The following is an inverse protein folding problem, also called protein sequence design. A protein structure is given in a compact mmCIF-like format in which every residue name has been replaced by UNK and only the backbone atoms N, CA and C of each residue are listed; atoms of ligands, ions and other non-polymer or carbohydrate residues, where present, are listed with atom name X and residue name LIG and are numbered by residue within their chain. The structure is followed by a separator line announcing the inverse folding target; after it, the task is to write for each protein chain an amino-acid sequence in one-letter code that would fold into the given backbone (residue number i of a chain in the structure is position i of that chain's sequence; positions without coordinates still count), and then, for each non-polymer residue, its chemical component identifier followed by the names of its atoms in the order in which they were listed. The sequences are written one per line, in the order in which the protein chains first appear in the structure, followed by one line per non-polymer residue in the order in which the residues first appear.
data_IF_299269771021
#
_entry.id   IF_299269771021
#
_cell.length_a   1.000
_cell.length_b   1.000
_cell.length_c   1.000
_cell.angle_alpha   90.00
_cell.angle_beta   90.00
_cell.angle_gamma   90.00
#
_symmetry.space_group_name_H-M   'P 1'
#
loop_
_entity.id
_entity.type
_entity.pdbx_description
1 polymer ?
#
# COMPACT_ATOMS: atom_id res chain seq x y z
N UNK A 1 10.85 24.76 -6.68
CA UNK A 1 11.53 24.09 -5.30
C UNK A 1 10.20 23.01 -4.88
N UNK A 2 10.26 21.93 -5.23
CA UNK A 2 9.40 20.63 -4.87
C UNK A 2 9.55 20.28 -3.73
N UNK A 3 9.11 20.48 -3.08
CA UNK A 3 8.92 19.63 -1.54
C UNK A 3 9.03 17.89 -1.45
N UNK A 4 9.75 17.55 -1.34
CA UNK A 4 10.22 16.40 -1.24
C UNK A 4 9.59 15.80 -0.04
N UNK A 5 8.27 15.25 -0.43
CA UNK A 5 7.58 14.55 0.89
C UNK A 5 8.24 13.10 1.73
N UNK A 6 8.81 13.41 2.77
CA UNK A 6 9.50 12.18 2.76
C UNK A 6 8.62 11.19 3.68
N UNK A 7 8.04 9.96 3.47
CA UNK A 7 7.03 9.36 4.06
C UNK A 7 8.10 8.82 5.12
N UNK A 8 6.84 8.72 6.50
CA UNK A 8 7.62 7.88 7.66
C UNK A 8 7.37 6.20 7.31
N UNK A 9 8.88 5.10 7.10
CA UNK A 9 7.75 4.08 7.07
C UNK A 9 7.89 3.67 8.37
N UNK A 10 6.90 2.63 9.04
CA UNK A 10 7.04 2.11 10.38
C UNK A 10 6.64 0.29 9.94
N UNK A 11 7.67 -0.37 11.07
CA UNK A 11 7.39 -2.03 10.87
C UNK A 11 5.73 -2.06 11.85
N UNK A 12 5.15 -2.81 11.18
CA UNK A 12 4.11 -3.14 11.38
C UNK A 12 2.92 -2.06 11.07
N UNK A 13 1.61 -2.63 11.67
CA UNK A 13 0.50 -1.58 11.18
C UNK A 13 0.33 -0.21 11.55
N UNK A 14 0.17 0.48 11.16
CA UNK A 14 -0.39 2.02 12.11
C UNK A 14 -1.43 2.40 11.92
N UNK A 15 -2.18 2.32 12.95
CA UNK A 15 -3.36 3.29 13.58
C UNK A 15 -3.04 4.33 13.99
N UNK A 16 -3.68 5.57 13.43
CA UNK A 16 -4.58 6.88 13.88
C UNK A 16 -5.32 7.17 14.73
N UNK A 17 -5.21 7.84 15.71
CA UNK A 17 -5.95 8.18 16.82
C UNK A 17 -6.47 9.63 17.02
N UNK A 18 -7.66 9.70 16.19
CA UNK A 18 -7.81 11.37 16.68
C UNK A 18 -9.14 11.46 17.82
N UNK A 19 -8.68 12.23 18.91
CA UNK A 19 -10.01 12.63 19.74
C UNK A 19 -9.40 13.73 20.52
N UNK A 20 -10.05 14.55 21.21
CA UNK A 20 -9.17 15.92 21.86
C UNK A 20 -9.99 15.42 22.97
N UNK A 21 -9.74 14.13 23.79
CA UNK A 21 -9.82 13.90 25.16
C UNK A 21 -8.46 13.24 25.47
N UNK A 22 -7.96 13.68 26.43
CA UNK A 22 -6.27 13.04 26.23
C UNK A 22 -6.89 11.19 27.01
N UNK A 23 -7.90 11.13 27.86
CA UNK A 23 -8.31 10.03 28.63
C UNK A 23 -8.45 8.77 27.16
N UNK A 24 -9.38 9.51 26.05
CA UNK A 24 -9.42 8.53 25.10
C UNK A 24 -8.35 8.16 24.71
N UNK A 25 -7.48 9.05 23.91
CA UNK A 25 -5.96 8.87 23.61
C UNK A 25 -5.47 7.81 24.10
N UNK A 26 -4.66 7.61 25.35
CA UNK A 26 -4.12 7.36 25.95
C UNK A 26 -4.55 5.66 26.44
N UNK A 27 -6.11 5.61 26.90
CA UNK A 27 -6.68 4.29 27.02
C UNK A 27 -6.65 3.46 25.40
N UNK A 28 -6.79 4.45 24.56
CA UNK A 28 -6.74 3.60 22.57
C UNK A 28 -4.97 3.11 22.22
N UNK A 29 -4.67 4.45 22.58
CA UNK A 29 -2.98 4.24 22.74
C UNK A 29 -2.45 2.91 23.42
N UNK A 30 -2.74 2.81 24.40
CA UNK A 30 -2.21 1.48 25.36
C UNK A 30 -2.60 0.34 24.69
N UNK A 31 -4.06 0.44 24.31
CA UNK A 31 -4.61 -1.05 23.97
C UNK A 31 -4.02 -1.53 22.73
N UNK A 32 -4.20 -0.15 21.63
CA UNK A 32 -3.66 -0.83 20.60
C UNK A 32 -2.20 -0.65 20.37
N UNK A 33 -1.36 -0.34 21.50
CA UNK A 33 -0.11 -0.58 21.50
C UNK A 33 0.53 -2.68 21.60
N UNK A 34 -0.03 -2.36 22.84
CA UNK A 34 -0.22 -3.91 23.46
C UNK A 34 -0.56 -4.98 22.91
N UNK A 35 -1.57 -4.37 21.39
CA UNK A 35 -2.10 -5.79 20.35
C UNK A 35 -0.69 -5.47 19.35
N UNK A 36 0.20 -4.65 19.17
CA UNK A 36 1.44 -4.73 18.77
C UNK A 36 1.19 -3.28 16.87
N UNK A 37 0.56 -2.72 17.58
CA UNK A 37 0.35 -1.41 16.22
C UNK A 37 1.42 -0.70 16.66
N UNK A 38 2.03 0.43 15.42
CA UNK A 38 2.07 1.46 15.79
C UNK A 38 0.91 2.78 16.35
N UNK A 39 0.84 3.20 17.51
CA UNK A 39 -0.29 4.76 17.43
C UNK A 39 0.50 5.57 17.03
N UNK A 40 -0.12 6.63 16.12
CA UNK A 40 -0.02 7.59 15.83
C UNK A 40 -1.17 8.56 16.36
N UNK A 41 -0.98 9.87 17.38
CA UNK A 41 -2.42 10.47 17.78
C UNK A 41 -2.39 11.52 17.19
N UNK A 42 -3.59 12.40 17.12
CA UNK A 42 -3.74 14.04 17.09
C UNK A 42 -4.75 14.25 17.87
N UNK A 43 -5.29 15.53 18.28
CA UNK A 43 -6.02 15.65 19.33
C UNK A 43 -7.06 16.67 18.55
N UNK A 44 -6.99 17.06 17.26
CA UNK A 44 -7.70 17.85 16.62
C UNK A 44 -8.11 17.58 15.01
N UNK A 45 -8.77 17.65 14.54
CA UNK A 45 -9.03 17.75 13.10
C UNK A 45 -7.75 17.91 11.67
N UNK A 46 -7.17 19.36 12.32
CA UNK A 46 -6.22 20.02 11.52
C UNK A 46 -4.90 19.35 11.93
N UNK A 47 -4.70 18.95 12.60
CA UNK A 47 -3.37 18.18 13.40
C UNK A 47 -3.42 16.66 12.43
N UNK A 48 -4.77 15.67 12.83
CA UNK A 48 -5.22 14.69 11.88
C UNK A 48 -4.62 14.88 10.58
N UNK A 49 -5.06 15.78 9.74
CA UNK A 49 -4.78 16.57 8.34
C UNK A 49 -3.33 16.73 7.91
N UNK A 50 -2.41 17.24 9.13
CA UNK A 50 -1.20 17.40 8.43
C UNK A 50 -0.45 16.41 8.79
N UNK A 51 -0.83 15.20 9.60
CA UNK A 51 0.35 14.13 9.78
C UNK A 51 -0.34 13.10 8.94
N UNK A 52 -1.29 13.05 8.45
CA UNK A 52 -1.86 12.58 7.00
C UNK A 52 -1.10 12.91 5.90
N UNK A 53 -0.44 14.03 5.90
CA UNK A 53 0.36 14.40 4.78
C UNK A 53 2.01 14.08 4.86
N UNK A 54 2.26 13.21 5.84
CA UNK A 54 3.67 12.72 6.39
C UNK A 54 3.77 11.37 6.47
N UNK A 55 2.47 10.82 6.71
CA UNK A 55 2.23 8.93 7.13
C UNK A 55 0.64 8.51 6.15
N UNK A 56 1.32 7.50 5.78
CA UNK A 56 -0.37 6.96 5.61
C UNK A 56 -0.64 6.04 6.46
N UNK A 57 -1.61 6.00 7.49
CA UNK A 57 -1.70 5.18 8.48
C UNK A 57 -3.01 3.43 7.90
N UNK A 58 -2.89 2.53 8.62
CA UNK A 58 -3.78 1.49 8.00
C UNK A 58 -5.37 1.43 8.39
N UNK A 59 -4.95 2.28 9.33
CA UNK A 59 -6.84 2.48 10.47
C UNK A 59 -6.47 4.09 10.68
N UNK A 60 -7.68 4.81 10.61
CA UNK A 60 -7.94 6.11 11.61
C UNK A 60 -8.98 6.00 12.39
N UNK A 61 -8.75 5.68 13.71
CA UNK A 61 -10.14 5.86 14.68
C UNK A 61 -10.39 7.63 14.86
N UNK A 62 -11.37 8.04 14.40
CA UNK A 62 -12.02 9.44 14.79
C UNK A 62 -12.99 9.48 15.48
N UNK A 63 -12.99 10.43 16.27
CA UNK A 63 -14.22 10.88 17.08
C UNK A 63 -14.84 11.97 16.56
N UNK A 64 -16.33 12.05 16.34
CA UNK A 64 -17.47 12.60 15.66
C UNK A 64 -17.09 14.27 16.12
N UNK A 65 -16.93 14.23 17.21
CA UNK A 65 -17.23 15.74 18.05
C UNK A 65 -15.95 16.06 18.59
N UNK A 66 -14.88 17.38 17.77
CA UNK A 66 -14.61 17.76 17.98
C UNK A 66 -14.39 19.68 18.17
N UNK A 67 -13.79 20.17 18.77
CA UNK A 67 -13.79 22.15 18.64
C UNK A 67 -12.86 21.99 17.32
N UNK A 68 -13.18 23.22 16.52
CA UNK A 68 -12.68 23.17 15.19
C UNK A 68 -13.59 22.55 14.18
N UNK A 69 -13.27 21.51 13.21
CA UNK A 69 -13.66 21.24 12.72
C UNK A 69 -14.20 19.74 13.33
N UNK A 70 -15.33 19.24 12.95
CA UNK A 70 -15.66 18.18 13.56
C UNK A 70 -15.10 16.79 12.82
N UNK A 71 -15.16 15.54 13.60
CA UNK A 71 -14.97 14.66 12.36
C UNK A 71 -15.44 13.91 11.66
N UNK A 72 -16.92 14.80 10.94
CA UNK A 72 -17.25 14.53 9.54
C UNK A 72 -16.48 15.43 8.36
N UNK A 73 -16.00 16.56 9.02
CA UNK A 73 -15.48 17.28 8.06
C UNK A 73 -14.12 16.75 8.07
N UNK A 74 -13.94 16.91 8.68
CA UNK A 74 -12.24 15.79 8.87
C UNK A 74 -11.98 14.05 8.15
N UNK A 75 -12.92 14.04 8.17
CA UNK A 75 -13.21 12.71 7.17
C UNK A 75 -13.18 12.66 5.53
N UNK A 76 -14.46 14.15 5.56
CA UNK A 76 -14.20 14.07 3.85
C UNK A 76 -13.44 14.46 3.36
N UNK A 77 -12.35 15.76 4.16
CA UNK A 77 -11.08 15.88 3.88
C UNK A 77 -10.25 14.97 3.44
N UNK A 78 -9.88 13.71 4.17
CA UNK A 78 -9.20 12.87 4.09
C UNK A 78 -9.74 12.38 2.98
N UNK A 79 -10.76 11.77 2.76
CA UNK A 79 -11.32 11.29 1.15
C UNK A 79 -11.13 11.77 0.28
N UNK A 80 -10.61 12.93 0.29
CA UNK A 80 -10.16 14.01 -0.98
C UNK A 80 -8.70 13.72 -1.05
N UNK A 81 -7.72 13.58 -0.03
CA UNK A 81 -6.49 13.50 -0.20
C UNK A 81 -6.00 11.77 -1.05
N UNK A 82 -5.41 11.76 -2.22
CA UNK A 82 -5.21 10.85 -2.86
C UNK A 82 -4.40 9.68 -2.15
N UNK A 83 -3.59 10.10 -1.69
CA UNK A 83 -2.74 9.41 -0.94
C UNK A 83 -3.20 8.51 0.34
N UNK A 84 -4.13 9.47 1.14
CA UNK A 84 -5.05 8.03 2.50
C UNK A 84 -6.38 7.76 2.21
N UNK A 85 -7.28 8.73 1.09
CA UNK A 85 -8.37 8.12 1.04
C UNK A 85 -8.85 6.73 0.87
N UNK A 86 -8.39 6.17 0.32
CA UNK A 86 -8.42 4.38 0.46
C UNK A 86 -8.54 3.87 2.03
N UNK A 87 -7.57 4.64 2.85
CA UNK A 87 -7.36 4.39 4.41
C UNK A 87 -8.70 3.99 5.49
N UNK A 88 -9.11 3.37 5.73
CA UNK A 88 -10.72 3.05 6.44
C UNK A 88 -10.65 4.14 7.78
N UNK A 89 -11.44 4.64 8.02
CA UNK A 89 -12.29 5.32 8.82
C UNK A 89 -13.09 4.64 9.74
N UNK A 90 -12.92 5.04 11.02
CA UNK A 90 -13.94 4.57 12.23
C UNK A 90 -14.43 5.53 12.99
N UNK A 91 -15.34 5.90 13.01
CA UNK A 91 -16.28 6.87 13.74
C UNK A 91 -16.03 6.59 15.56
N UNK A 92 -15.64 7.76 16.07
CA UNK A 92 -15.87 6.93 17.67
C UNK A 92 -17.25 7.91 18.17
N UNK A 93 -18.12 7.88 18.91
CA UNK A 93 -19.19 8.80 18.99
C UNK A 93 -19.98 8.23 20.22
N UNK A 94 -20.34 9.17 21.15
CA UNK A 94 -21.65 9.39 22.07
C UNK A 94 -23.16 9.56 21.17
N UNK A 95 -22.72 9.98 19.96
CA UNK A 95 -24.31 9.77 19.40
C UNK A 95 -25.14 8.76 18.97
N UNK A 96 -26.20 8.12 19.43
CA UNK A 96 -26.22 6.97 18.52
C UNK A 96 -27.80 7.63 17.93
N UNK A 97 -27.75 8.20 17.78
CA UNK A 97 -28.91 9.24 16.80
C UNK A 97 -28.77 8.81 15.39
N UNK A 98 -29.92 7.55 14.47
CA UNK A 98 -29.82 7.29 13.26
C UNK A 98 -29.05 8.33 12.28
N UNK A 99 -29.34 9.73 12.74
CA UNK A 99 -28.75 11.06 11.53
C UNK A 99 -27.29 11.30 11.68
N UNK A 100 -26.96 10.74 13.04
CA UNK A 100 -25.04 10.85 13.00
C UNK A 100 -24.25 9.36 12.35
N UNK A 101 -25.31 8.98 12.32
CA UNK A 101 -24.52 7.10 12.01
C UNK A 101 -24.93 7.98 10.13
N UNK A 102 -25.80 8.18 9.80
CA UNK A 102 -25.55 8.59 8.13
C UNK A 102 -24.86 9.51 8.12
N UNK A 103 -24.34 10.14 8.69
CA UNK A 103 -23.65 11.40 8.04
C UNK A 103 -22.45 10.71 8.33
N UNK A 104 -22.10 10.01 9.52
CA UNK A 104 -20.42 9.70 9.31
C UNK A 104 -20.60 8.40 8.19
N UNK A 105 -21.61 8.01 7.20
CA UNK A 105 -21.46 7.06 6.17
C UNK A 105 -21.26 8.04 4.99
N UNK A 106 -21.99 9.22 4.75
CA UNK A 106 -21.60 9.66 3.86
C UNK A 106 -20.52 10.70 3.58
N UNK A 107 -19.96 10.98 4.63
CA UNK A 107 -18.77 11.31 4.78
C UNK A 107 -17.36 10.49 4.58
N UNK A 108 -17.85 9.07 4.40
CA UNK A 108 -16.79 8.15 4.23
C UNK A 108 -16.29 7.43 4.43
N UNK A 109 -16.73 7.69 6.30
CA UNK A 109 -16.66 6.11 7.21
C UNK A 109 -17.30 5.12 6.75
N UNK A 110 -16.28 4.52 7.42
CA UNK A 110 -16.85 2.67 7.00
C UNK A 110 -17.43 1.90 8.44
N UNK A 111 -17.22 2.90 9.50
CA UNK A 111 -17.80 2.23 10.87
C UNK A 111 -18.06 2.92 12.03
N UNK A 112 -18.69 2.61 13.16
CA UNK A 112 -18.50 3.38 13.94
C UNK A 112 -18.49 2.63 15.42
N UNK A 113 -18.07 3.01 16.71
CA UNK A 113 -18.23 2.74 17.75
C UNK A 113 -18.64 3.80 18.45
N UNK A 114 -19.39 3.06 19.54
CA UNK A 114 -20.26 3.78 20.41
C UNK A 114 -19.36 4.16 21.83
N UNK A 115 -19.23 5.81 22.10
CA UNK A 115 -18.74 5.90 23.61
C UNK A 115 -19.89 5.55 24.58
N UNK A 116 -19.48 5.21 26.34
CA UNK A 116 -17.85 4.98 26.47
C UNK A 116 -17.48 3.75 25.58
N UNK A 117 -16.05 4.11 25.05
CA UNK A 117 -15.07 3.50 24.26
C UNK A 117 -14.71 2.13 24.91
N UNK A 118 -15.12 0.85 24.82
CA UNK A 118 -14.11 -0.54 24.90
C UNK A 118 -13.38 -1.20 24.17
N UNK A 119 -11.94 -0.62 24.72
CA UNK A 119 -10.98 -1.75 23.87
C UNK A 119 -10.88 -2.55 23.06
N UNK A 120 -11.61 -3.87 23.72
CA UNK A 120 -11.67 -5.22 22.88
C UNK A 120 -12.65 -4.62 21.66
N UNK A 121 -13.97 -4.42 22.01
CA UNK A 121 -14.56 -3.87 20.86
C UNK A 121 -13.57 -2.97 19.44
N UNK A 122 -12.76 -2.25 19.78
CA UNK A 122 -11.78 -1.50 19.14
C UNK A 122 -11.36 -2.28 18.41
N UNK A 123 -10.00 -3.23 19.25
CA UNK A 123 -9.56 -3.95 18.71
C UNK A 123 -9.96 -4.68 17.64
N UNK A 124 -11.31 -5.08 17.95
CA UNK A 124 -11.52 -6.42 16.93
C UNK A 124 -12.12 -5.92 15.64
N UNK A 125 -12.61 -4.33 15.72
CA UNK A 125 -13.07 -3.79 14.69
C UNK A 125 -11.77 -3.68 13.78
N UNK A 126 -11.03 -2.69 14.30
CA UNK A 126 -9.34 -2.53 13.78
C UNK A 126 -8.73 -3.48 13.07
N UNK A 127 -8.71 -5.05 13.45
CA UNK A 127 -7.70 -5.77 12.88
C UNK A 127 -8.77 -6.45 11.56
N UNK A 128 -10.55 -6.54 12.24
CA UNK A 128 -11.28 -7.14 10.61
C UNK A 128 -10.69 -5.58 9.17
N UNK A 129 -10.94 -4.25 9.74
CA UNK A 129 -10.97 -3.69 8.83
C UNK A 129 -9.83 -3.29 8.27
N UNK A 130 -8.69 -3.20 8.56
CA UNK A 130 -7.14 -3.61 8.34
C UNK A 130 -7.09 -4.48 7.16
N UNK A 131 -8.02 -6.00 7.73
CA UNK A 131 -7.96 -7.01 6.79
C UNK A 131 -8.47 -7.50 5.47
N UNK A 132 -9.64 -6.20 6.09
CA UNK A 132 -10.19 -6.30 5.08
C UNK A 132 -10.30 -5.48 3.45
N UNK A 133 -9.27 -4.56 3.93
CA UNK A 133 -8.79 -3.11 2.96
C UNK A 133 -7.71 -4.21 2.31
N UNK A 134 -6.59 -4.70 3.00
CA UNK A 134 -5.89 -5.60 2.52
C UNK A 134 -6.17 -6.61 1.49
N UNK A 135 -6.87 -7.20 1.60
CA UNK A 135 -7.88 -8.07 0.62
C UNK A 135 -8.37 -7.46 -0.08
N UNK A 136 -8.98 -5.85 -0.30
CA UNK A 136 -9.39 -5.13 -1.32
C UNK A 136 -8.37 -4.74 -2.00
N UNK A 137 -7.58 -4.61 -1.54
CA UNK A 137 -6.01 -4.32 -2.27
C UNK A 137 -5.61 -5.09 -3.16
N UNK A 138 -5.51 -6.47 -2.60
CA UNK A 138 -5.29 -7.90 -3.19
C UNK A 138 -5.93 -8.03 -4.15
N UNK A 139 -7.42 -7.71 -4.51
CA UNK A 139 -7.87 -8.48 -5.52
C UNK A 139 -8.02 -7.01 -6.39
N UNK A 140 -7.93 -5.75 -5.90
CA UNK A 140 -7.82 -4.85 -7.01
C UNK A 140 -6.69 -5.26 -7.83
N UNK A 141 -5.46 -5.20 -7.27
CA UNK A 141 -4.15 -5.86 -7.96
C UNK A 141 -4.02 -7.03 -8.47
N UNK A 142 -4.57 -8.14 -7.97
CA UNK A 142 -5.07 -9.23 -9.23
C UNK A 142 -6.12 -8.91 -10.23
N UNK A 143 -6.87 -8.27 -10.23
CA UNK A 143 -7.88 -7.45 -11.30
C UNK A 143 -6.93 -6.63 -12.45
N UNK A 144 -5.85 -5.72 -11.93
CA UNK A 144 -5.39 -4.88 -12.90
C UNK A 144 -3.60 -6.22 -13.24
N UNK A 145 -3.48 -7.00 -12.20
CA UNK A 145 -2.36 -8.39 -12.63
C UNK A 145 -3.15 -9.14 -13.82
N UNK A 146 -4.48 -9.44 -13.78
CA UNK A 146 -5.34 -9.93 -14.64
C UNK A 146 -4.40 -9.54 -16.92
N UNK A 147 -4.20 -8.16 -16.64
CA UNK A 147 -3.54 -7.67 -17.54
C UNK A 147 -2.00 -7.82 -18.11
N UNK A 148 -1.55 -8.21 -16.24
CA UNK A 148 0.01 -8.33 -16.77
C UNK A 148 0.67 -9.21 -16.15
N UNK A 149 1.38 -10.03 -16.03
CA UNK A 149 2.28 -11.22 -15.44
C UNK A 149 2.64 -10.28 -14.15
N UNK A 150 2.42 -10.56 -13.33
CA UNK A 150 2.94 -9.99 -11.49
C UNK A 150 3.53 -10.97 -10.30
N UNK A 151 4.45 -10.51 -9.45
CA UNK A 151 4.61 -11.52 -8.41
C UNK A 151 4.53 -10.10 -7.44
N UNK A 152 4.06 -10.69 -6.08
CA UNK A 152 4.16 -9.56 -5.12
C UNK A 152 5.20 -10.13 -4.10
N UNK A 153 6.24 -9.06 -3.42
CA UNK A 153 7.00 -9.72 -2.68
C UNK A 153 6.91 -9.12 -1.19
N UNK A 154 7.44 -9.84 -0.07
CA UNK A 154 7.51 -9.12 0.51
C UNK A 154 8.32 -8.09 0.82
N UNK A 155 8.73 -7.15 1.64
CA UNK A 155 10.25 -6.35 2.23
C UNK A 155 11.34 -6.45 1.94
N UNK A 156 11.02 -7.95 2.23
CA UNK A 156 12.64 -8.39 2.30
C UNK A 156 13.09 -9.48 0.20
N UNK A 157 12.11 -9.20 -0.30
CA UNK A 157 12.08 -9.56 -1.29
C UNK A 157 11.75 -10.93 -1.62
N UNK A 158 11.22 -11.49 -0.76
CA UNK A 158 10.32 -13.21 -0.61
C UNK A 158 9.28 -12.98 -1.31
N UNK A 159 8.96 -13.48 -2.89
CA UNK A 159 7.91 -14.13 -3.16
C UNK A 159 6.40 -14.25 -2.58
N UNK A 160 5.17 -13.45 -2.36
CA UNK A 160 4.14 -13.54 -1.46
C UNK A 160 3.40 -14.73 -2.28
N UNK A 161 2.94 -14.12 -3.61
CA UNK A 161 1.76 -14.59 -4.41
C UNK A 161 2.88 -14.04 -6.03
N UNK A 162 1.89 -14.87 -7.02
CA UNK A 162 2.29 -14.42 -8.26
C UNK A 162 0.86 -15.19 -9.27
N UNK A 163 0.80 -14.20 -10.14
CA UNK A 163 -0.52 -14.67 -10.91
C UNK A 163 0.31 -16.05 -12.26
N UNK A 164 -1.44 -16.38 -12.67
CA UNK A 164 -0.51 -17.96 -13.21
C UNK A 164 0.55 -17.49 -14.46
N UNK A 165 0.68 -16.15 -15.31
CA UNK A 165 1.31 -15.89 -16.50
C UNK A 165 2.33 -15.66 -15.74
N UNK A 166 2.85 -14.94 -14.79
CA UNK A 166 3.89 -14.52 -14.33
C UNK A 166 4.80 -16.30 -13.57
N UNK A 167 4.07 -16.94 -13.61
CA UNK A 167 4.69 -18.34 -13.27
C UNK A 167 4.81 -18.89 -14.70
N UNK A 168 4.04 -19.32 -15.76
CA UNK A 168 4.25 -19.97 -16.89
C UNK A 168 5.44 -19.23 -17.55
N UNK A 169 5.91 -17.99 -17.10
CA UNK A 169 7.27 -16.89 -17.86
C UNK A 169 8.26 -17.32 -16.94
N UNK A 170 8.05 -17.27 -15.85
CA UNK A 170 8.99 -17.62 -15.07
C UNK A 170 10.07 -19.14 -15.24
N UNK A 171 8.93 -20.19 -15.55
CA UNK A 171 9.00 -21.37 -15.94
C UNK A 171 10.10 -21.26 -17.25
N UNK A 172 9.49 -20.42 -18.28
CA UNK A 172 9.83 -20.52 -19.91
C UNK A 172 11.33 -19.88 -19.88
N UNK A 173 11.44 -19.17 -18.84
CA UNK A 173 12.65 -17.98 -18.79
C UNK A 173 13.71 -18.53 -17.88
N UNK A 174 13.37 -19.03 -16.95
CA UNK A 174 14.10 -19.74 -16.19
C UNK A 174 13.62 -21.07 -15.44
N UNK A 175 13.86 -22.07 -16.74
CA UNK A 175 12.98 -23.30 -16.43
C UNK A 175 14.10 -24.02 -15.45
N UNK A 176 13.58 -24.85 -14.78
CA UNK A 176 13.99 -25.59 -13.69
C UNK A 176 14.23 -24.56 -12.35
N UNK A 177 14.01 -23.64 -11.81
CA UNK A 177 14.08 -22.24 -10.75
C UNK A 177 12.82 -22.72 -10.00
N UNK A 178 11.84 -23.22 -10.05
CA UNK A 178 10.23 -23.32 -9.60
C UNK A 178 10.86 -24.66 -8.64
N UNK A 179 11.49 -25.58 -8.84
CA UNK A 179 11.64 -26.68 -7.81
C UNK A 179 11.76 -26.57 -6.42
N UNK A 180 11.98 -25.33 -6.26
CA UNK A 180 11.44 -24.88 -4.53
C UNK A 180 10.83 -23.83 -4.59
N UNK A 181 9.69 -23.81 -3.92
CA UNK A 181 8.14 -23.45 -4.02
C UNK A 181 8.24 -22.10 -3.64
N UNK A 182 9.35 -21.26 -3.16
CA UNK A 182 9.23 -20.14 -2.67
C UNK A 182 10.35 -18.75 -2.94
N UNK A 183 11.32 -19.68 -3.84
CA UNK A 183 12.94 -18.50 -4.04
C UNK A 183 12.38 -17.87 -5.39
N UNK A 184 12.44 -16.72 -6.06
CA UNK A 184 13.10 -16.26 -7.25
C UNK A 184 14.44 -16.60 -7.64
N UNK A 185 14.58 -17.12 -9.05
CA UNK A 185 15.95 -17.56 -9.78
C UNK A 185 17.21 -16.52 -9.31
N UNK A 186 18.16 -17.08 -9.01
CA UNK A 186 19.46 -16.19 -7.91
C UNK A 186 19.87 -15.19 -8.92
N UNK A 187 19.46 -15.39 -10.48
CA UNK A 187 19.79 -13.74 -10.89
C UNK A 187 18.41 -12.61 -10.85
N UNK A 188 17.04 -13.27 -10.71
CA UNK A 188 16.34 -12.35 -10.48
C UNK A 188 16.41 -11.71 -8.95
N UNK A 189 16.71 -12.35 -8.39
CA UNK A 189 17.07 -12.22 -6.85
C UNK A 189 18.61 -10.84 -6.53
N UNK A 190 19.35 -11.27 -7.26
CA UNK A 190 20.23 -10.53 -6.66
C UNK A 190 20.13 -9.22 -7.91
N UNK A 191 19.94 -9.29 -9.17
CA UNK A 191 19.35 -8.16 -9.26
C UNK A 191 18.08 -7.54 -8.76
N UNK A 192 17.01 -7.73 -8.16
CA UNK A 192 16.22 -7.02 -6.94
C UNK A 192 16.72 -6.84 -5.51
N UNK A 193 18.09 -7.06 -5.44
CA UNK A 193 18.31 -7.08 -4.21
C UNK A 193 19.42 -5.49 -4.33
N UNK A 194 19.86 -5.26 -5.70
CA UNK A 194 20.32 -4.18 -6.37
C UNK A 194 19.81 -2.94 -6.35
N UNK A 195 18.05 -3.31 -7.12
CA UNK A 195 17.03 -2.49 -7.07
C UNK A 195 16.50 -2.15 -6.08
N UNK A 196 16.62 -2.99 -4.75
CA UNK A 196 15.98 -2.59 -3.49
C UNK A 196 16.41 -1.09 -2.73
N UNK A 197 18.46 -1.51 -2.98
CA UNK A 197 19.14 -0.97 -2.18
C UNK A 197 19.13 0.42 -3.01
N UNK A 198 19.34 0.87 -4.50
CA UNK A 198 19.62 1.94 -5.45
C UNK A 198 18.08 2.42 -4.83
N UNK A 199 17.30 2.17 -4.37
CA UNK A 199 16.00 2.84 -4.08
C UNK A 199 16.01 3.32 -2.63
N UNK A 200 16.54 3.19 -1.73
CA UNK A 200 16.98 3.92 -0.65
C UNK A 200 18.03 5.42 -0.81
N UNK A 201 18.30 5.56 -1.89
CA UNK A 201 19.10 6.91 -1.99
C UNK A 201 18.60 8.09 -2.33
N UNK A 202 18.53 8.88 -1.94
CA UNK A 202 18.46 10.43 -1.75
C UNK A 202 18.00 11.04 -3.18
N UNK A 203 18.08 10.72 -4.19
CA UNK A 203 18.48 11.20 -5.21
C UNK A 203 17.15 10.70 -6.10
N UNK A 204 16.16 11.22 -6.31
CA UNK A 204 14.96 10.99 -6.71
C UNK A 204 15.02 10.45 -8.63
N UNK A 205 15.92 9.56 -9.07
CA UNK A 205 15.60 8.81 -10.11
C UNK A 205 16.27 7.57 -9.60
N UNK A 206 15.62 7.20 -9.14
CA UNK A 206 16.01 5.78 -8.65
C UNK A 206 16.66 4.66 -10.41
N UNK A 207 17.54 4.12 -10.50
CA UNK A 207 18.03 4.15 -11.76
C UNK A 207 16.88 2.52 -11.30
N UNK A 208 15.43 2.54 -12.00
CA UNK A 208 14.89 1.45 -11.95
C UNK A 208 15.13 1.00 -13.43
N UNK A 209 16.30 0.53 -14.01
CA UNK A 209 16.54 -0.14 -15.42
C UNK A 209 15.47 -1.75 -14.91
N UNK A 210 15.06 -1.68 -15.81
CA UNK A 210 14.46 -3.30 -15.97
C UNK A 210 15.15 -4.31 -16.20
N UNK A 211 15.16 -5.44 -15.39
CA UNK A 211 16.25 -6.68 -15.91
C UNK A 211 15.44 -7.50 -17.28
N UNK A 212 16.03 -7.63 -18.21
CA UNK A 212 16.04 -7.95 -19.34
C UNK A 212 16.53 -9.37 -19.61
N UNK A 213 15.92 -10.13 -19.74
CA UNK A 213 16.32 -11.54 -20.38
C UNK A 213 15.86 -11.65 -22.08
N UNK A 214 16.35 -12.29 -22.92
CA UNK A 214 16.57 -12.48 -24.11
C UNK A 214 16.31 -14.01 -24.16
N UNK A 215 15.28 -14.63 -24.91
CA UNK A 215 14.99 -15.85 -25.53
C UNK A 215 14.63 -16.13 -27.21
N UNK A 216 15.57 -16.37 -27.87
CA UNK A 216 15.08 -16.18 -29.16
C UNK A 216 15.02 -14.63 -29.44
N UNK A 217 13.60 -14.98 -30.03
CA UNK A 217 13.14 -13.88 -30.67
C UNK A 217 12.10 -12.62 -29.78
N UNK A 218 12.11 -13.14 -28.51
CA UNK A 218 11.37 -12.46 -27.14
C UNK A 218 12.49 -11.96 -26.03
N UNK A 219 12.26 -11.13 -25.75
CA UNK A 219 12.47 -10.93 -24.03
C UNK A 219 11.33 -10.60 -23.37
N UNK A 220 12.10 -11.13 -21.99
CA UNK A 220 11.40 -10.71 -20.58
C UNK A 220 11.49 -9.65 -20.37
N UNK A 221 11.29 -8.50 -19.64
CA UNK A 221 11.13 -7.39 -19.28
C UNK A 221 10.74 -7.70 -17.66
N UNK A 222 11.37 -7.32 -16.67
CA UNK A 222 11.35 -7.35 -15.19
C UNK A 222 11.29 -6.12 -14.53
N UNK A 223 10.40 -5.54 -13.93
CA UNK A 223 10.31 -4.29 -13.54
C UNK A 223 9.47 -3.81 -12.11
N UNK A 224 10.74 -3.88 -10.96
CA UNK A 224 10.32 -3.78 -9.74
C UNK A 224 9.41 -2.08 -10.05
N UNK A 225 8.07 -2.59 -9.58
CA UNK A 225 6.99 -1.51 -8.73
C UNK A 225 7.04 -1.39 -7.02
N UNK A 226 6.92 -0.12 -6.58
CA UNK A 226 6.83 0.36 -5.37
C UNK A 226 5.77 1.21 -5.26
N UNK A 227 4.78 0.45 -4.58
CA UNK A 227 3.31 1.13 -3.94
C UNK A 227 3.15 1.22 -2.98
N UNK A 228 3.10 1.84 -2.08
CA UNK A 228 3.14 2.33 -0.66
C UNK A 228 3.79 1.22 0.43
N UNK A 229 3.17 0.11 0.63
CA UNK A 229 4.50 -0.81 1.33
C UNK A 229 3.95 -2.60 0.68
N UNK A 230 3.62 -2.28 -0.93
CA UNK A 230 3.62 -3.53 -1.17
C UNK A 230 4.86 -3.05 -1.97
N UNK A 231 5.93 -4.36 -2.70
CA UNK A 231 6.27 -4.32 -3.69
C UNK A 231 6.31 -5.31 -4.63
N UNK A 232 5.77 -5.01 -6.12
CA UNK A 232 5.55 -5.88 -7.00
C UNK A 232 6.36 -6.26 -8.36
N UNK A 233 6.64 -7.09 -8.44
CA UNK A 233 7.26 -7.03 -9.91
C UNK A 233 6.75 -7.53 -10.99
N UNK A 234 7.11 -6.74 -12.03
CA UNK A 234 5.93 -6.64 -13.22
C UNK A 234 6.89 -7.43 -14.15
N UNK A 235 6.13 -8.22 -14.78
CA UNK A 235 6.71 -8.96 -16.09
C UNK A 235 6.22 -8.57 -17.31
N UNK A 236 6.39 -8.64 -18.21
CA UNK A 236 6.23 -8.58 -19.81
C UNK A 236 7.14 -8.38 -20.64
N UNK A 237 6.40 -9.46 -21.42
CA UNK A 237 7.28 -10.22 -22.77
C UNK A 237 7.35 -9.22 -23.72
N UNK A 238 8.21 -8.51 -24.54
CA UNK A 238 8.36 -7.91 -25.58
C UNK A 238 9.05 -9.04 -27.13
N UNK A 239 8.00 -8.45 -27.78
CA UNK A 239 9.03 -9.25 -29.36
C UNK A 239 10.06 -8.36 -29.81
N UNK A 240 11.44 -9.19 -29.78
CA UNK A 240 12.24 -8.22 -30.53
C UNK A 240 11.85 -8.04 -32.14
N UNK A 241 11.30 -7.17 -32.77
CA UNK A 241 11.01 -6.96 -33.56
C UNK A 241 12.81 -6.41 -34.17
N UNK A 242 13.27 -7.54 -34.83
CA UNK A 242 14.18 -6.96 -35.17
C UNK A 242 14.91 -6.01 -36.21
N UNK A 243 15.33 -4.89 -35.92
CA UNK A 243 15.66 -4.12 -36.75
C UNK A 243 16.17 -4.11 -38.13
N UNK A 244 15.06 -4.76 -39.01
CA UNK A 244 15.54 -5.22 -40.36
C UNK A 244 16.39 -3.94 -41.05
N UNK A 245 17.96 -4.37 -41.07
CA UNK A 245 18.98 -3.46 -41.59
C UNK A 245 18.49 -3.08 -42.76
N UNK A 246 17.96 -1.76 -43.25
CA UNK A 246 17.78 -1.37 -44.58
C UNK A 246 19.36 -1.05 -45.30
N UNK A 247 19.85 -2.19 -45.53
CA UNK A 247 21.13 -1.92 -46.30
C UNK A 247 20.92 -3.50 -47.12
N UNK A 248 20.11 -2.68 -48.20
CA UNK A 248 20.85 -3.09 -49.94
C UNK A 248 19.75 -3.02 -50.28
N UNK A 249 19.84 -1.77 -50.98
CA UNK A 249 19.53 -0.99 -52.28
C UNK A 249 20.36 -0.41 -52.59
N UNK A 250 21.45 -0.21 -53.40
CA UNK A 250 22.43 0.67 -54.16
C UNK A 250 22.76 -0.31 -54.83
N UNK A 251 22.20 -0.86 -56.48
CA UNK A 251 22.90 -1.51 -57.59
C UNK A 251 22.19 -1.25 -58.04
N UNK A 252 22.09 -0.52 -59.29
CA UNK A 252 22.06 -0.37 -60.31
C UNK A 252 21.45 0.98 -61.02
#
# INVERSE_FOLDING_TARGET
SGCMTTWTTFDGDVALIVDDVPENLSLLSDALSDAGYTVLVATDGLSALERLQKVVPDIILLDAVMPGIDGFETCRRIKQMEEVRHVPVIFMTGLTETEHVLKGFEAGGLDYITKPIEPSEVLARVATHIRNARMMTQASHAIDAVSHAAISLKADGTPLWQTRQAAEWMEKYFPGAQAASQSLPPSVAAWLDEAMKAGTSDSGAGNNSPMVISLGAESLHLTLSRRQRELLLLLEVKQDTGAATLEQYQLT
#
